data_IF_830590187269
#
_entry.id   IF_830590187269
#
_cell.length_a   1.000
_cell.length_b   1.000
_cell.length_c   1.000
_cell.angle_alpha   90.00
_cell.angle_beta   90.00
_cell.angle_gamma   90.00
#
_symmetry.space_group_name_H-M   'P 1'
#
loop_
_entity.id
_entity.type
_entity.pdbx_description
1 polymer ?
#
# COMPACT_ATOMS: atom_id res chain seq x y z
N UNK A 1 -7.71 -8.88 -37.05
CA UNK A 1 -8.08 -7.69 -36.61
C UNK A 1 -7.14 -8.26 -35.22
N UNK A 2 -5.83 -7.32 -34.88
CA UNK A 2 -5.16 -7.81 -34.02
C UNK A 2 -5.38 -7.60 -32.34
N UNK A 3 -5.04 -8.98 -31.83
CA UNK A 3 -5.70 -9.11 -30.52
C UNK A 3 -4.40 -8.54 -29.22
N UNK A 4 -3.12 -8.29 -29.81
CA UNK A 4 -2.13 -7.59 -29.19
C UNK A 4 -2.44 -5.92 -28.78
N UNK A 5 -3.29 -5.31 -29.58
CA UNK A 5 -4.05 -4.35 -29.03
C UNK A 5 -5.01 -4.20 -28.22
N UNK A 6 -5.28 -5.36 -27.94
CA UNK A 6 -6.73 -5.38 -27.23
C UNK A 6 -5.96 -5.57 -25.59
N UNK A 7 -4.72 -6.56 -25.86
CA UNK A 7 -4.33 -7.01 -24.18
C UNK A 7 -3.51 -5.90 -23.33
N UNK A 8 -2.79 -4.94 -24.45
CA UNK A 8 -2.31 -3.84 -23.95
C UNK A 8 -3.08 -3.09 -23.25
N UNK A 9 -4.03 -2.53 -23.52
CA UNK A 9 -5.14 -1.46 -23.03
C UNK A 9 -5.99 -2.49 -22.02
N UNK A 10 -6.15 -3.82 -21.87
CA UNK A 10 -7.04 -4.26 -20.76
C UNK A 10 -6.36 -3.95 -19.56
N UNK A 11 -4.66 -4.95 -19.93
CA UNK A 11 -3.68 -5.41 -18.45
C UNK A 11 -3.34 -3.70 -17.91
N UNK A 12 -3.14 -2.59 -18.91
CA UNK A 12 -2.90 -1.45 -18.07
C UNK A 12 -4.11 -0.81 -17.17
N UNK A 13 -5.58 -1.16 -17.38
CA UNK A 13 -6.61 -0.91 -16.75
C UNK A 13 -6.98 -1.22 -15.75
N UNK A 14 -6.19 -2.99 -15.73
CA UNK A 14 -7.11 -3.30 -14.66
C UNK A 14 -6.03 -3.32 -13.48
N UNK A 15 -5.04 -3.06 -13.00
CA UNK A 15 -4.78 -2.45 -11.37
C UNK A 15 -5.27 -1.71 -11.18
N UNK A 16 -5.42 -0.72 -11.89
CA UNK A 16 -6.07 1.10 -11.51
C UNK A 16 -7.70 0.55 -11.06
N UNK A 17 -8.17 -0.15 -12.04
CA UNK A 17 -9.77 -0.24 -11.87
C UNK A 17 -9.96 -1.77 -10.25
N UNK A 18 -9.14 -2.06 -9.74
CA UNK A 18 -8.84 -3.20 -8.89
C UNK A 18 -8.58 -1.95 -7.24
N UNK A 19 -7.51 -0.80 -7.70
CA UNK A 19 -7.10 0.26 -6.64
C UNK A 19 -8.29 0.70 -6.56
N UNK A 20 -9.24 1.21 -7.09
CA UNK A 20 -10.46 1.70 -7.16
C UNK A 20 -11.56 1.17 -6.14
N UNK A 21 -11.81 -0.28 -6.44
CA UNK A 21 -12.60 -0.84 -5.60
C UNK A 21 -11.88 -0.95 -4.39
N UNK A 22 -10.80 -1.21 -3.87
CA UNK A 22 -10.53 -1.44 -2.71
C UNK A 22 -10.12 -0.14 -2.09
N UNK A 23 -9.96 0.70 -2.36
CA UNK A 23 -10.24 2.40 -2.05
C UNK A 23 -11.69 2.33 -1.49
N UNK A 24 -12.94 2.06 -2.10
CA UNK A 24 -14.11 2.23 -1.98
C UNK A 24 -14.28 1.16 -0.85
N UNK A 25 -13.96 0.11 -1.07
CA UNK A 25 -14.07 -0.80 0.18
C UNK A 25 -13.79 -0.42 2.00
N UNK A 26 -12.43 0.49 1.28
CA UNK A 26 -11.51 1.03 2.85
C UNK A 26 -12.53 2.18 3.10
N UNK A 27 -12.59 3.13 2.41
CA UNK A 27 -13.75 3.98 2.50
C UNK A 27 -15.15 3.98 3.60
N UNK A 28 -15.97 2.90 2.82
CA UNK A 28 -17.04 2.26 3.58
C UNK A 28 -16.44 1.46 5.13
N UNK A 29 -15.39 1.08 5.05
CA UNK A 29 -14.89 0.26 6.42
C UNK A 29 -14.51 1.17 7.40
N UNK A 30 -13.92 2.60 7.08
CA UNK A 30 -13.01 3.94 7.64
C UNK A 30 -14.18 4.51 8.35
N UNK A 31 -15.61 4.40 7.32
CA UNK A 31 -16.78 5.59 7.66
C UNK A 31 -17.32 4.40 8.99
N UNK A 32 -17.89 3.16 8.52
CA UNK A 32 -18.02 2.31 9.63
C UNK A 32 -17.67 2.21 11.14
N UNK A 33 -16.33 1.93 10.91
CA UNK A 33 -15.88 1.65 12.28
C UNK A 33 -15.25 3.29 12.84
N UNK A 34 -15.37 4.70 12.14
CA UNK A 34 -15.23 5.77 12.72
C UNK A 34 -17.34 6.32 13.45
N UNK A 35 -18.12 5.83 12.55
CA UNK A 35 -19.33 6.14 13.30
C UNK A 35 -19.69 4.83 14.60
N UNK A 36 -18.94 3.69 14.84
CA UNK A 36 -18.36 2.97 16.21
C UNK A 36 -17.18 3.66 17.10
N UNK A 37 -16.75 4.19 16.52
CA UNK A 37 -15.44 5.08 17.85
C UNK A 37 -16.72 6.06 18.41
N UNK A 38 -17.20 6.95 17.90
CA UNK A 38 -18.28 7.93 17.96
C UNK A 38 -18.98 7.51 19.01
N UNK A 39 -19.91 6.32 18.77
CA UNK A 39 -20.73 5.91 19.43
C UNK A 39 -20.04 5.06 20.93
N UNK A 40 -19.11 4.96 20.97
CA UNK A 40 -18.17 4.68 22.28
C UNK A 40 -17.69 5.45 23.17
N UNK A 41 -17.46 6.69 22.33
CA UNK A 41 -17.38 8.05 22.82
C UNK A 41 -18.69 8.66 23.79
N UNK A 42 -19.41 8.69 22.78
CA UNK A 42 -20.62 9.24 23.53
C UNK A 42 -21.71 8.07 24.84
N UNK A 43 -21.80 6.47 24.49
CA UNK A 43 -22.02 5.95 25.67
C UNK A 43 -21.40 5.82 26.85
N UNK A 44 -20.60 6.07 27.71
CA UNK A 44 -19.67 6.65 28.64
C UNK A 44 -19.27 4.73 29.30
N UNK A 45 -19.66 4.00 28.43
CA UNK A 45 -19.28 2.56 28.51
C UNK A 45 -18.04 2.39 27.96
N UNK A 46 -17.00 1.05 28.56
CA UNK A 46 -15.88 0.84 28.39
C UNK A 46 -15.74 0.98 27.06
N UNK A 47 -14.81 1.08 26.38
CA UNK A 47 -14.32 1.14 25.23
C UNK A 47 -14.86 -0.51 24.68
N UNK A 48 -15.09 -0.57 23.60
CA UNK A 48 -15.49 -1.84 22.46
C UNK A 48 -13.92 -2.00 21.87
N UNK A 49 -13.32 -2.90 22.42
CA UNK A 49 -12.14 -3.51 21.76
C UNK A 49 -12.64 -3.45 20.34
N UNK A 50 -13.51 -4.93 20.14
CA UNK A 50 -13.86 -4.86 18.73
C UNK A 50 -14.26 -4.12 17.32
N UNK A 51 -14.05 -2.83 18.28
CA UNK A 51 -14.16 -1.37 17.24
C UNK A 51 -12.90 -1.21 16.79
N UNK A 52 -11.85 -1.03 17.57
CA UNK A 52 -10.42 -0.80 17.17
C UNK A 52 -9.57 -1.78 16.32
N UNK A 53 -10.12 -3.36 16.56
CA UNK A 53 -9.76 -4.59 16.15
C UNK A 53 -9.86 -4.46 15.20
N UNK A 54 -11.60 -4.19 14.15
CA UNK A 54 -11.90 -4.19 13.13
C UNK A 54 -10.63 -3.39 12.15
N UNK A 55 -10.58 -1.97 12.48
CA UNK A 55 -9.69 -0.80 11.51
C UNK A 55 -8.84 -1.40 11.49
N UNK A 56 -8.04 -1.98 12.40
CA UNK A 56 -6.78 -2.55 12.71
C UNK A 56 -7.01 -3.73 11.53
N UNK A 57 -7.68 -4.60 11.08
CA UNK A 57 -7.95 -6.05 10.26
C UNK A 57 -8.43 -5.65 9.08
N UNK A 58 -8.92 -4.71 8.83
CA UNK A 58 -9.67 -4.09 7.46
C UNK A 58 -8.03 -3.32 7.02
N UNK A 59 -7.58 -2.15 7.71
CA UNK A 59 -5.92 -1.77 6.87
C UNK A 59 -5.09 -2.64 6.72
N UNK A 60 -4.93 -3.44 7.29
CA UNK A 60 -4.15 -4.48 7.19
C UNK A 60 -4.59 -5.17 5.79
N UNK A 61 -5.54 -6.22 5.91
CA UNK A 61 -5.76 -6.22 4.61
C UNK A 61 -6.10 -5.89 3.38
N UNK A 62 -6.39 -4.62 3.58
CA UNK A 62 -6.67 -3.53 2.50
C UNK A 62 -5.72 -3.14 1.99
N UNK A 63 -4.22 -3.19 2.67
CA UNK A 63 -3.23 -2.13 2.54
C UNK A 63 -2.67 -3.71 1.72
N UNK A 64 -2.58 -5.15 2.58
CA UNK A 64 -2.05 -6.35 1.57
C UNK A 64 -2.31 -6.75 -0.10
N UNK A 65 -3.84 -6.17 -0.08
CA UNK A 65 -4.55 -6.22 -1.50
C UNK A 65 -3.69 -5.11 -2.74
N UNK A 66 -3.57 -3.70 -2.11
CA UNK A 66 -2.79 -2.83 -2.23
C UNK A 66 -1.59 -2.81 -3.42
N UNK A 67 -1.02 -3.69 -2.10
CA UNK A 67 0.67 -4.29 -2.32
C UNK A 67 0.80 -5.11 -3.72
N UNK A 68 -0.10 -6.25 -3.42
CA UNK A 68 -0.29 -7.02 -4.73
C UNK A 68 -0.21 -6.23 -6.24
N UNK A 69 -1.42 -5.45 -5.99
CA UNK A 69 -1.67 -4.53 -7.27
C UNK A 69 -0.69 -3.71 -7.87
N UNK A 70 -0.13 -3.15 -7.00
CA UNK A 70 1.35 -2.01 -7.10
C UNK A 70 2.70 -3.44 -7.80
N UNK A 71 2.49 -4.50 -7.15
CA UNK A 71 3.56 -5.28 -7.46
C UNK A 71 3.23 -5.79 -9.07
N UNK A 72 1.99 -6.30 -9.31
CA UNK A 72 1.47 -6.93 -10.43
C UNK A 72 1.92 -5.64 -11.58
N UNK A 73 1.70 -4.37 -11.40
CA UNK A 73 1.50 -3.22 -12.11
C UNK A 73 2.85 -2.62 -12.44
N UNK A 74 3.82 -3.03 -11.72
CA UNK A 74 5.31 -2.84 -11.17
C UNK A 74 6.04 -4.21 -12.76
N UNK A 75 5.13 -5.16 -12.43
CA UNK A 75 5.79 -6.52 -13.25
C UNK A 75 5.97 -6.15 -14.64
N UNK A 76 4.60 -5.54 -14.91
CA UNK A 76 3.88 -5.00 -16.24
C UNK A 76 4.60 -3.78 -16.68
N UNK A 77 4.71 -2.75 -16.01
CA UNK A 77 5.87 -1.92 -16.40
C UNK A 77 7.24 -1.53 -16.68
N UNK A 78 8.10 -2.55 -16.16
CA UNK A 78 9.28 -3.12 -16.36
C UNK A 78 10.28 -1.38 -16.01
N UNK A 79 9.92 -0.93 -14.56
CA UNK A 79 11.04 0.49 -14.31
C UNK A 79 11.46 0.00 -12.78
N UNK A 80 12.44 -0.12 -12.69
CA UNK A 80 13.35 -0.53 -11.77
C UNK A 80 13.22 0.86 -10.51
N UNK A 81 13.03 1.79 -11.06
CA UNK A 81 12.87 3.39 -9.87
C UNK A 81 11.66 3.02 -9.62
N UNK A 82 10.57 2.33 -10.03
CA UNK A 82 9.27 1.65 -9.49
C UNK A 82 8.89 0.47 -8.11
N UNK A 83 10.37 0.08 -8.28
CA UNK A 83 10.44 -0.95 -7.47
C UNK A 83 10.33 -0.46 -5.82
N UNK A 84 11.79 0.47 -5.78
CA UNK A 84 11.77 1.03 -4.22
C UNK A 84 10.89 1.88 -4.03
N UNK A 85 10.09 2.33 -4.61
CA UNK A 85 8.93 3.41 -4.17
C UNK A 85 7.11 2.40 -3.76
N UNK A 86 7.54 1.72 -4.78
CA UNK A 86 6.46 0.42 -3.94
C UNK A 86 7.00 -0.06 -2.52
N UNK A 87 8.30 -0.92 -2.77
CA UNK A 87 8.94 -1.38 -1.24
C UNK A 87 8.65 -0.23 -0.13
N UNK A 88 8.75 1.28 -0.49
CA UNK A 88 8.65 2.45 0.94
C UNK A 88 7.27 2.17 1.30
N UNK A 89 6.57 2.21 0.10
CA UNK A 89 5.25 2.31 0.53
C UNK A 89 4.38 1.27 1.23
N UNK A 90 5.35 0.33 0.92
CA UNK A 90 4.74 -1.59 1.68
C UNK A 90 4.72 -1.12 2.80
N UNK A 91 6.37 -0.90 3.50
CA UNK A 91 6.86 -0.37 4.68
C UNK A 91 6.12 0.42 5.70
N UNK A 92 5.93 1.68 5.12
CA UNK A 92 4.95 2.96 5.31
C UNK A 92 3.37 2.29 5.80
N UNK A 93 3.05 1.63 5.27
CA UNK A 93 1.73 1.75 5.50
C UNK A 93 1.43 0.24 6.68
N UNK A 94 2.50 -0.60 6.52
CA UNK A 94 3.14 -1.63 8.08
C UNK A 94 2.80 -0.80 8.99
N UNK A 95 3.80 0.23 9.47
CA UNK A 95 4.22 1.01 9.91
C UNK A 95 2.67 1.87 10.50
N UNK A 96 1.79 1.81 9.88
CA UNK A 96 -0.07 2.95 10.61
C UNK A 96 -0.23 1.33 10.59
N UNK A 97 -0.95 0.73 10.05
CA UNK A 97 -1.80 -0.37 10.28
C UNK A 97 -1.54 -1.57 11.95
N UNK A 98 -0.45 -1.28 12.47
CA UNK A 98 0.07 -2.92 12.87
C UNK A 98 0.84 -1.63 14.12
N UNK A 99 0.29 -2.52 15.63
CA UNK A 99 0.97 -2.04 16.80
C UNK A 99 2.31 -2.89 17.21
N UNK A 100 3.76 -2.69 16.68
CA UNK A 100 4.32 -3.64 16.48
C UNK A 100 5.38 -2.86 18.10
N UNK A 101 6.37 -3.87 18.48
CA UNK A 101 6.96 -3.24 19.42
C UNK A 101 8.05 -2.02 18.97
N UNK A 102 8.06 -0.73 19.43
CA UNK A 102 9.22 0.13 19.25
C UNK A 102 10.75 -0.45 18.73
N UNK A 103 11.45 -1.37 18.48
CA UNK A 103 12.30 -1.98 18.30
C UNK A 103 11.88 -2.33 16.21
N UNK A 104 10.91 -2.98 16.71
CA UNK A 104 10.39 -3.04 15.12
C UNK A 104 10.05 -1.59 14.15
N UNK A 105 9.21 -1.25 14.97
CA UNK A 105 8.90 0.21 14.42
C UNK A 105 10.44 1.28 14.00
N UNK A 106 11.58 1.23 14.70
CA UNK A 106 12.53 1.53 14.31
C UNK A 106 13.43 0.81 13.20
N UNK A 107 13.42 -0.50 13.30
CA UNK A 107 13.99 -0.68 11.78
C UNK A 107 13.30 -0.65 10.75
N UNK A 108 12.44 -0.48 10.81
CA UNK A 108 11.19 -0.39 9.58
C UNK A 108 11.71 1.12 8.98
N UNK A 109 11.57 1.91 10.06
CA UNK A 109 11.78 3.71 9.70
C UNK A 109 13.30 3.53 9.41
N UNK A 110 14.44 2.90 9.57
CA UNK A 110 15.84 2.73 9.64
C UNK A 110 15.48 2.45 7.76
N UNK A 111 14.62 1.01 7.39
CA UNK A 111 14.95 0.45 5.89
C UNK A 111 14.27 1.40 5.11
N UNK A 112 13.19 2.12 5.61
CA UNK A 112 12.82 3.12 4.87
C UNK A 112 13.90 4.39 4.38
N UNK A 113 14.63 4.79 5.58
CA UNK A 113 15.80 5.66 5.37
C UNK A 113 16.84 5.04 4.49
N UNK A 114 17.13 4.22 4.36
CA UNK A 114 18.02 3.18 3.73
C UNK A 114 17.66 2.87 2.43
N UNK A 115 16.32 2.75 1.97
CA UNK A 115 15.38 2.78 0.43
C UNK A 115 15.80 4.36 -0.09
N UNK A 116 15.34 5.17 0.27
CA UNK A 116 15.68 6.54 0.26
C UNK A 116 17.26 6.60 0.38
N UNK A 117 18.01 6.28 0.86
CA UNK A 117 19.41 6.17 0.62
C UNK A 117 20.03 6.06 -0.53
N UNK A 118 19.65 4.36 -1.26
CA UNK A 118 19.67 3.96 -1.98
C UNK A 118 19.59 4.83 -3.48
N UNK A 119 18.55 4.98 -3.08
CA UNK A 119 17.37 5.51 -4.43
C UNK A 119 18.47 7.35 -4.75
N UNK A 120 18.87 7.77 -4.01
CA UNK A 120 19.91 9.00 -3.81
C UNK A 120 21.08 8.72 -4.16
N UNK A 121 21.74 7.67 -3.91
CA UNK A 121 23.30 7.64 -3.75
C UNK A 121 23.66 6.46 -4.71
N UNK A 122 23.15 5.54 -5.34
CA UNK A 122 23.40 4.47 -5.93
C UNK A 122 22.92 4.32 -7.45
N UNK A 123 21.62 4.94 -7.36
CA UNK A 123 20.72 5.14 -8.87
C UNK A 123 21.70 6.40 -9.53
N UNK A 124 23.24 6.55 -10.20
CA UNK A 124 23.84 7.56 -10.45
C UNK A 124 23.57 7.01 -11.81
N UNK A 125 22.98 7.13 -12.81
CA UNK A 125 23.44 7.39 -14.66
C UNK A 125 23.42 6.36 -15.05
N UNK A 126 23.53 5.22 -14.54
CA UNK A 126 24.21 3.51 -14.99
C UNK A 126 22.87 2.42 -15.60
N UNK A 127 21.81 2.87 -15.42
CA UNK A 127 20.18 1.78 -15.52
C UNK A 127 19.28 2.52 -16.84
N UNK A 128 20.25 3.56 -17.32
CA UNK A 128 19.21 3.69 -18.62
C UNK A 128 20.10 3.74 -20.40
N UNK A 129 20.71 2.31 -20.22
CA UNK A 129 20.97 2.29 -21.29
C UNK A 129 19.66 1.30 -22.08
N UNK A 130 18.90 2.02 -22.47
CA UNK A 130 18.06 1.70 -23.38
C UNK A 130 18.91 0.80 -24.49
N UNK A 131 18.46 -0.45 -25.22
CA UNK A 131 18.94 -0.91 -25.96
C UNK A 131 18.04 -0.66 -26.97
N UNK A 132 18.65 0.67 -27.71
CA UNK A 132 18.00 1.29 -29.21
C UNK A 132 17.08 0.26 -30.32
#
# INVERSE_FOLDING_TARGET
MNARGFYNKTIKRLPSFLEKIVAGILLVGVVYGGFRLVVDVFSFTAPDTNGVEYIEMLLESAFSVIIVIEFVRMLVKHSMNTIVEVLIFAIARGLVAGHESALYVLIRVVAIAVLLGSRKYLFKDFDFIEED
#
